data_IF_511460888518
#
_entry.id   IF_511460888518
#
_cell.length_a   1.000
_cell.length_b   1.000
_cell.length_c   1.000
_cell.angle_alpha   90.00
_cell.angle_beta   90.00
_cell.angle_gamma   90.00
#
_symmetry.space_group_name_H-M   'P 1'
#
loop_
_entity.id
_entity.type
_entity.pdbx_description
1 polymer ?
#
# COMPACT_ATOMS: atom_id res chain seq x y z
N UNK A 1 76.59 38.63 19.38
CA UNK A 1 75.88 39.02 20.58
C UNK A 1 74.47 38.98 19.97
N UNK A 2 73.70 38.37 19.49
CA UNK A 2 72.17 38.57 18.79
C UNK A 2 71.24 38.86 19.53
N UNK A 3 70.98 39.63 19.76
CA UNK A 3 69.18 39.91 20.12
C UNK A 3 68.18 39.77 19.30
N UNK A 4 67.25 37.98 19.65
CA UNK A 4 66.02 38.04 19.57
C UNK A 4 64.85 38.79 19.66
N UNK A 5 64.17 39.36 18.83
CA UNK A 5 63.03 40.01 18.80
C UNK A 5 61.82 39.28 18.93
N UNK A 6 60.76 39.23 19.69
CA UNK A 6 59.52 37.83 19.84
C UNK A 6 58.27 39.30 19.12
N UNK A 7 58.03 38.16 18.04
CA UNK A 7 56.64 39.42 17.92
C UNK A 7 54.98 38.52 18.33
N UNK A 8 54.52 39.35 18.86
CA UNK A 8 53.39 39.52 19.24
C UNK A 8 52.24 39.19 18.22
N UNK A 9 51.66 38.15 18.11
CA UNK A 9 50.53 37.71 17.14
C UNK A 9 49.26 38.05 17.91
N UNK A 10 48.73 39.03 16.97
CA UNK A 10 47.29 39.57 17.72
C UNK A 10 46.32 39.06 16.72
N UNK A 11 45.52 37.95 17.91
CA UNK A 11 44.46 37.13 17.71
C UNK A 11 43.13 38.00 17.53
N UNK A 12 42.47 38.03 16.09
CA UNK A 12 41.51 38.47 15.43
C UNK A 12 40.50 37.86 15.50
N UNK A 13 39.38 37.96 16.55
CA UNK A 13 38.12 37.43 16.84
C UNK A 13 37.31 37.87 15.54
N UNK A 14 36.80 37.00 14.75
CA UNK A 14 35.80 36.59 13.68
C UNK A 14 34.39 36.75 14.36
N UNK A 15 34.15 37.86 14.57
CA UNK A 15 32.31 37.72 15.03
C UNK A 15 31.57 37.11 13.87
N UNK A 16 30.84 35.59 14.40
CA UNK A 16 30.30 35.04 13.17
C UNK A 16 28.87 35.95 13.04
N UNK A 17 28.48 36.75 12.19
CA UNK A 17 27.04 37.10 12.10
C UNK A 17 25.85 35.83 11.88
N UNK A 18 24.97 35.35 13.27
CA UNK A 18 23.70 34.01 13.38
C UNK A 18 22.60 34.46 12.34
N UNK A 19 23.15 34.24 11.04
CA UNK A 19 21.65 34.30 10.11
C UNK A 19 20.58 34.33 10.76
N UNK A 20 19.27 34.88 10.22
CA UNK A 20 17.89 34.86 11.09
C UNK A 20 17.16 33.77 10.79
N UNK A 21 16.61 33.21 11.71
CA UNK A 21 15.77 31.68 11.98
C UNK A 21 14.70 32.25 10.99
N UNK A 22 14.85 31.52 9.71
CA UNK A 22 13.82 31.34 8.77
C UNK A 22 12.23 30.97 9.12
N UNK A 23 11.34 31.94 9.39
CA UNK A 23 10.22 31.65 10.11
C UNK A 23 9.48 30.85 8.97
N UNK A 24 9.02 29.54 9.75
CA UNK A 24 7.78 28.24 9.14
C UNK A 24 6.97 29.23 8.56
N UNK A 25 6.48 29.28 7.17
CA UNK A 25 5.41 29.65 6.73
C UNK A 25 3.84 28.83 6.72
N UNK A 26 3.02 29.11 8.01
CA UNK A 26 2.16 28.20 7.72
C UNK A 26 1.35 28.23 6.23
N UNK A 27 1.77 26.84 6.31
CA UNK A 27 0.94 26.16 4.81
C UNK A 27 -0.06 26.56 4.81
N UNK A 28 -0.88 27.88 3.57
CA UNK A 28 -2.00 28.26 3.78
C UNK A 28 -3.14 26.60 3.17
N UNK A 29 -4.66 26.62 3.89
CA UNK A 29 -5.18 25.25 3.35
C UNK A 29 -5.19 25.59 2.26
N UNK A 30 -5.05 24.73 2.07
CA UNK A 30 -5.17 24.37 0.27
C UNK A 30 -6.63 24.08 0.05
N UNK A 31 -7.02 25.35 -0.38
CA UNK A 31 -8.75 25.17 -1.14
C UNK A 31 -8.91 23.93 -2.15
N UNK A 32 -9.80 22.89 -1.65
CA UNK A 32 -10.53 21.84 -2.06
C UNK A 32 -10.59 22.59 -3.29
N UNK A 33 -10.17 22.10 -4.48
CA UNK A 33 -11.03 22.46 -5.98
C UNK A 33 -11.88 22.16 -6.00
N UNK A 34 -13.01 22.88 -7.03
CA UNK A 34 -14.06 22.76 -7.09
C UNK A 34 -14.77 21.66 -7.20
N UNK A 35 -15.74 21.55 -5.96
CA UNK A 35 -16.66 20.26 -6.27
C UNK A 35 -17.63 20.47 -6.77
N UNK A 36 -17.98 21.09 -7.56
CA UNK A 36 -18.79 21.82 -8.25
C UNK A 36 -19.05 20.17 -9.89
N UNK A 37 -18.25 19.64 -9.89
CA UNK A 37 -18.08 18.86 -11.75
C UNK A 37 -17.10 17.64 -11.11
N UNK A 38 -17.65 17.17 -10.25
CA UNK A 38 -16.86 15.71 -9.56
C UNK A 38 -17.71 14.22 -9.83
N UNK A 39 -17.70 13.36 -10.28
CA UNK A 39 -18.62 12.37 -10.10
C UNK A 39 -19.40 12.04 -9.05
N UNK A 40 -19.20 12.54 -8.13
CA UNK A 40 -19.74 12.43 -6.56
C UNK A 40 -19.70 10.88 -6.12
N UNK A 41 -18.59 10.35 -6.63
CA UNK A 41 -18.44 8.61 -5.79
C UNK A 41 -18.35 8.45 -4.86
N UNK A 42 -18.74 7.37 -4.52
CA UNK A 42 -18.65 7.23 -2.78
C UNK A 42 -17.57 6.05 -2.61
N UNK A 43 -17.08 5.15 -3.65
CA UNK A 43 -16.85 3.67 -2.76
C UNK A 43 -15.84 3.28 -4.39
N UNK A 44 -15.30 2.89 -4.64
CA UNK A 44 -14.31 2.17 -5.30
C UNK A 44 -14.53 0.63 -4.91
N UNK A 45 -14.29 -0.41 -5.91
CA UNK A 45 -14.01 -1.94 -5.30
C UNK A 45 -13.22 -2.36 -6.68
N UNK A 46 -11.80 -2.98 -6.27
CA UNK A 46 -11.51 -3.92 -7.77
C UNK A 46 -11.97 -5.21 -7.83
N UNK A 47 -12.38 -5.45 -9.38
CA UNK A 47 -13.03 -6.31 -9.70
C UNK A 47 -12.27 -6.82 -10.41
N UNK A 48 -11.99 -8.48 -10.91
CA UNK A 48 -10.92 -8.92 -11.56
C UNK A 48 -11.16 -10.38 -11.84
N UNK A 49 -11.17 -10.98 -12.61
CA UNK A 49 -11.32 -12.49 -13.25
C UNK A 49 -9.80 -13.09 -12.85
N UNK A 50 -10.34 -14.62 -12.19
CA UNK A 50 -9.17 -15.61 -11.86
C UNK A 50 -9.48 -16.81 -12.19
N UNK A 51 -8.34 -17.46 -12.60
CA UNK A 51 -8.19 -18.81 -13.37
C UNK A 51 -8.97 -19.92 -12.97
N UNK A 52 -9.45 -19.99 -11.58
CA UNK A 52 -9.65 -20.82 -10.65
C UNK A 52 -10.34 -20.10 -9.30
N UNK A 53 -11.66 -20.06 -9.23
CA UNK A 53 -12.51 -18.78 -8.13
C UNK A 53 -12.45 -20.00 -7.08
N UNK A 54 -12.53 -21.12 -6.67
CA UNK A 54 -12.66 -22.00 -5.86
C UNK A 54 -10.89 -21.77 -5.02
N UNK A 55 -10.27 -21.66 -5.72
CA UNK A 55 -8.60 -21.83 -5.42
C UNK A 55 -8.49 -20.29 -4.78
N UNK A 56 -9.32 -19.69 -5.69
CA UNK A 56 -8.55 -18.04 -5.17
C UNK A 56 -9.66 -17.25 -3.80
N UNK A 57 -10.94 -17.92 -4.14
CA UNK A 57 -11.47 -17.63 -2.68
C UNK A 57 -11.30 -18.26 -1.55
N UNK A 58 -10.07 -19.18 -1.54
CA UNK A 58 -9.84 -20.20 -0.34
C UNK A 58 -8.94 -19.53 0.04
N UNK A 59 -7.74 -18.76 -0.66
CA UNK A 59 -6.63 -17.82 -0.41
C UNK A 59 -6.92 -16.50 -0.14
N UNK A 60 -8.18 -15.84 -0.68
CA UNK A 60 -8.76 -14.71 0.05
C UNK A 60 -9.04 -14.67 1.41
N UNK A 61 -9.69 -15.78 1.48
CA UNK A 61 -11.01 -16.00 2.73
C UNK A 61 -9.69 -16.49 4.00
N UNK A 62 -8.99 -17.83 3.75
CA UNK A 62 -8.43 -18.34 4.87
C UNK A 62 -6.45 -17.74 5.16
N UNK A 63 -6.18 -17.14 4.08
CA UNK A 63 -5.33 -16.79 4.18
C UNK A 63 -5.05 -15.43 4.32
N UNK A 64 -5.82 -14.81 3.88
CA UNK A 64 -6.15 -13.19 4.31
C UNK A 64 -6.99 -13.14 4.92
N UNK A 65 -8.04 -13.64 4.92
CA UNK A 65 -9.03 -13.46 6.08
C UNK A 65 -9.67 -12.47 5.75
N UNK A 66 -10.55 -12.65 4.59
CA UNK A 66 -11.81 -12.09 3.99
C UNK A 66 -12.66 -12.61 4.24
N UNK A 67 -13.86 -11.99 4.90
CA UNK A 67 -15.37 -12.65 4.74
C UNK A 67 -15.81 -12.64 2.93
N UNK A 68 -16.70 -13.50 2.87
CA UNK A 68 -17.61 -13.85 1.88
C UNK A 68 -18.76 -12.57 2.04
N UNK A 69 -19.45 -11.54 1.19
CA UNK A 69 -20.32 -10.84 1.57
C UNK A 69 -21.56 -11.01 0.81
N UNK A 70 -21.43 -11.49 -0.83
CA UNK A 70 -22.21 -11.94 -2.22
C UNK A 70 -21.69 -12.95 -3.09
N UNK A 71 -22.58 -13.44 -3.17
CA UNK A 71 -22.09 -15.06 -4.21
C UNK A 71 -22.83 -14.60 -5.43
N UNK A 72 -22.75 -14.60 -6.67
CA UNK A 72 -23.09 -14.74 -7.83
C UNK A 72 -22.96 -16.23 -8.90
N UNK A 73 -24.22 -16.64 -9.08
CA UNK A 73 -24.51 -17.81 -9.53
C UNK A 73 -25.10 -17.71 -11.12
N UNK A 74 -24.60 -18.45 -12.10
CA UNK A 74 -25.48 -18.80 -13.24
C UNK A 74 -26.43 -19.63 -13.20
N UNK A 75 -27.03 -19.60 -14.29
CA UNK A 75 -28.02 -20.26 -14.59
C UNK A 75 -28.11 -21.86 -13.92
N UNK A 76 -27.35 -22.81 -14.47
CA UNK A 76 -27.25 -23.74 -13.45
C UNK A 76 -26.92 -23.57 -11.93
N UNK A 77 -26.91 -22.71 -11.52
CA UNK A 77 -26.45 -22.99 -9.88
C UNK A 77 -24.57 -22.36 -9.49
N UNK A 78 -23.51 -22.66 -10.31
CA UNK A 78 -22.69 -22.59 -10.72
C UNK A 78 -21.90 -21.41 -9.77
N UNK A 79 -21.10 -20.88 -8.80
CA UNK A 79 -20.74 -19.87 -8.75
C UNK A 79 -19.53 -19.18 -9.47
N UNK A 80 -20.30 -18.11 -9.95
CA UNK A 80 -19.76 -17.39 -11.13
C UNK A 80 -18.68 -16.07 -10.83
N UNK A 81 -18.86 -15.43 -9.28
CA UNK A 81 -17.89 -14.58 -8.90
C UNK A 81 -18.66 -14.17 -7.07
N UNK A 82 -17.94 -13.96 -6.50
CA UNK A 82 -18.18 -13.57 -5.33
C UNK A 82 -18.00 -12.34 -4.96
N UNK A 83 -18.33 -10.91 -4.17
CA UNK A 83 -18.07 -9.67 -3.12
C UNK A 83 -17.38 -10.35 -2.01
N UNK A 84 -15.74 -10.05 -1.69
CA UNK A 84 -15.08 -10.21 -0.62
C UNK A 84 -14.88 -9.17 -0.15
N UNK A 85 -14.79 -8.90 1.27
CA UNK A 85 -15.47 -7.45 2.55
C UNK A 85 -13.93 -8.11 3.59
N UNK A 86 -13.05 -6.83 3.56
CA UNK A 86 -11.99 -7.07 5.03
C UNK A 86 -12.33 -5.16 5.55
N UNK A 87 -12.92 -5.13 6.80
CA UNK A 87 -13.31 -3.52 7.27
C UNK A 87 -14.13 -3.07 6.19
N UNK A 88 -13.86 -2.06 5.96
CA UNK A 88 -14.01 -1.08 4.85
C UNK A 88 -13.86 -1.45 3.41
N UNK A 89 -12.66 -2.25 3.49
CA UNK A 89 -12.24 -2.42 1.79
C UNK A 89 -13.35 -3.83 1.40
N UNK A 90 -13.76 -3.71 0.02
CA UNK A 90 -14.17 -4.97 -0.31
C UNK A 90 -13.83 -5.59 -2.11
N UNK A 91 -13.28 -6.41 -2.69
CA UNK A 91 -13.00 -6.99 -3.66
C UNK A 91 -14.15 -7.77 -4.14
N UNK A 92 -13.98 -7.80 -5.54
CA UNK A 92 -14.85 -8.60 -6.16
C UNK A 92 -14.18 -9.26 -7.20
N UNK A 93 -14.22 -10.76 -7.01
CA UNK A 93 -13.37 -11.76 -7.84
C UNK A 93 -14.51 -12.44 -9.07
N UNK A 94 -14.40 -13.08 -9.93
CA UNK A 94 -15.17 -13.88 -10.88
C UNK A 94 -14.29 -14.70 -11.60
N UNK A 95 -15.01 -15.91 -12.11
CA UNK A 95 -14.53 -17.42 -12.39
C UNK A 95 -14.06 -16.50 -14.22
N UNK A 96 -12.98 -16.62 -14.54
CA UNK A 96 -12.36 -16.20 -15.81
C UNK A 96 -13.15 -17.20 -16.71
N UNK A 97 -13.74 -16.65 -18.23
CA UNK A 97 -14.13 -17.30 -19.35
C UNK A 97 -13.25 -17.85 -20.23
N UNK A 98 -12.40 -17.86 -20.21
CA UNK A 98 -11.12 -18.33 -21.17
C UNK A 98 -11.30 -17.64 -22.33
N UNK A 99 -12.09 -16.54 -23.15
CA UNK A 99 -12.28 -16.33 -24.34
C UNK A 99 -11.08 -15.75 -24.64
N UNK A 100 -10.04 -15.13 -23.86
CA UNK A 100 -8.99 -14.36 -24.06
C UNK A 100 -7.83 -15.47 -23.46
N UNK A 101 -7.74 -16.37 -23.81
CA UNK A 101 -6.87 -17.70 -23.68
C UNK A 101 -7.00 -17.71 -22.17
N UNK A 102 -6.11 -18.74 -21.75
CA UNK A 102 -5.98 -18.90 -20.35
C UNK A 102 -4.61 -19.21 -19.84
N UNK A 103 -3.48 -18.69 -20.65
CA UNK A 103 -2.36 -18.52 -20.31
C UNK A 103 -1.96 -17.28 -20.44
N UNK A 104 -3.04 -16.03 -20.48
CA UNK A 104 -2.38 -14.55 -20.29
C UNK A 104 -1.58 -14.31 -19.03
N UNK A 105 -1.28 -13.37 -18.92
CA UNK A 105 -0.64 -12.98 -17.72
C UNK A 105 -1.81 -12.33 -16.77
N UNK A 106 -2.48 -12.31 -15.90
CA UNK A 106 -2.97 -11.42 -14.84
C UNK A 106 -2.11 -10.52 -13.89
N UNK A 107 -2.86 -9.77 -13.43
CA UNK A 107 -2.56 -8.32 -12.54
C UNK A 107 -0.90 -7.92 -13.19
N UNK A 108 -0.46 -7.89 -14.56
CA UNK A 108 0.19 -7.01 -14.86
C UNK A 108 0.32 -5.84 -14.46
N UNK A 109 1.03 -4.85 -14.24
CA UNK A 109 0.71 -3.67 -14.26
C UNK A 109 -0.15 -2.85 -13.58
N UNK A 110 -0.62 -3.69 -12.16
CA UNK A 110 -1.93 -3.01 -11.78
C UNK A 110 -1.52 -4.23 -9.81
N UNK A 111 -1.62 -3.21 -8.90
CA UNK A 111 -1.74 -3.34 -7.44
C UNK A 111 -2.58 -2.56 -6.78
N UNK A 112 -3.13 -3.76 -6.37
CA UNK A 112 -4.04 -3.05 -5.02
C UNK A 112 -2.99 -2.73 -3.60
N UNK A 113 -3.27 -1.38 -3.38
CA UNK A 113 -3.11 -0.52 -2.04
C UNK A 113 -4.13 -0.55 -1.32
N UNK A 114 -3.71 -1.68 0.35
CA UNK A 114 -4.78 -1.17 0.91
C UNK A 114 -4.20 -0.54 2.21
N UNK A 115 -4.70 0.59 2.95
CA UNK A 115 -4.30 0.64 4.22
C UNK A 115 -4.99 0.06 5.57
N UNK A 116 -4.16 -0.14 6.69
CA UNK A 116 -4.80 -0.99 7.99
C UNK A 116 -4.29 -0.06 8.54
N UNK A 117 -5.56 -0.36 10.09
CA UNK A 117 -4.98 0.25 11.58
C UNK A 117 -4.13 -1.08 12.36
N UNK A 118 -4.37 -2.15 11.89
CA UNK A 118 -3.65 -3.19 12.31
C UNK A 118 -2.08 -3.04 12.29
N UNK A 119 -1.07 -3.59 13.26
CA UNK A 119 -0.40 -4.00 12.69
C UNK A 119 0.34 -4.97 11.97
N UNK A 120 1.23 -4.38 10.93
CA UNK A 120 1.33 -5.44 9.79
C UNK A 120 2.80 -6.37 10.00
N UNK A 121 2.98 -6.23 11.20
CA UNK A 121 3.36 -7.29 11.74
C UNK A 121 3.26 -8.40 12.01
N UNK A 122 2.14 -8.38 13.02
CA UNK A 122 0.27 -9.20 13.28
C UNK A 122 -0.02 -9.73 12.12
N UNK A 123 -0.29 -8.78 11.05
CA UNK A 123 -0.86 -9.28 10.02
C UNK A 123 0.01 -10.12 9.39
N UNK A 124 1.62 -10.04 8.66
CA UNK A 124 2.55 -10.77 7.85
C UNK A 124 2.86 -12.06 9.19
N UNK A 125 2.65 -12.38 10.28
CA UNK A 125 2.81 -13.71 11.22
C UNK A 125 1.65 -14.46 10.76
N UNK A 126 0.23 -13.84 10.76
CA UNK A 126 -1.28 -14.71 10.35
C UNK A 126 -1.20 -15.06 8.86
N UNK A 127 -0.52 -14.16 7.91
CA UNK A 127 -0.43 -14.93 6.79
C UNK A 127 0.37 -15.87 6.48
N UNK A 128 1.79 -15.75 7.43
CA UNK A 128 2.42 -16.91 7.22
C UNK A 128 2.38 -18.64 7.77
N UNK A 129 1.57 -18.32 9.16
CA UNK A 129 0.99 -19.13 9.58
C UNK A 129 -0.29 -19.72 9.11
N UNK A 130 -1.28 -19.23 8.15
CA UNK A 130 -2.12 -19.58 7.27
C UNK A 130 -1.79 -19.96 6.17
N UNK A 131 -0.26 -20.23 5.72
CA UNK A 131 0.26 -20.73 4.83
C UNK A 131 0.77 -19.92 3.73
N UNK A 132 0.28 -18.54 3.80
CA UNK A 132 0.31 -17.32 2.56
C UNK A 132 2.45 -16.84 2.77
N UNK A 133 2.29 -16.65 1.94
CA UNK A 133 4.00 -16.35 1.40
C UNK A 133 3.83 -15.20 1.08
N UNK A 134 4.74 -13.98 1.42
CA UNK A 134 4.97 -12.96 1.12
C UNK A 134 5.93 -11.99 0.30
N UNK A 135 6.00 -10.78 -0.59
CA UNK A 135 6.70 -11.15 -1.58
C UNK A 135 7.52 -10.25 -1.05
N UNK A 136 7.21 -9.70 -0.03
CA UNK A 136 8.06 -8.23 1.13
C UNK A 136 7.60 -8.86 2.10
N UNK A 137 8.46 -9.13 3.56
CA UNK A 137 8.09 -8.71 4.56
C UNK A 137 7.87 -7.35 5.34
N UNK A 138 7.67 -6.96 6.32
CA UNK A 138 7.30 -5.71 7.11
C UNK A 138 8.43 -4.81 6.69
N UNK A 139 8.11 -3.69 6.14
CA UNK A 139 9.05 -3.15 5.55
C UNK A 139 8.79 -1.94 5.87
N UNK A 140 9.71 -1.07 6.81
CA UNK A 140 9.59 0.66 6.73
C UNK A 140 9.69 1.07 5.51
N UNK A 141 8.93 1.91 4.84
CA UNK A 141 8.88 2.81 3.90
C UNK A 141 9.63 4.49 3.73
N UNK A 142 10.23 4.79 2.96
CA UNK A 142 10.61 6.02 2.93
C UNK A 142 9.98 7.01 3.33
N UNK A 143 8.79 6.94 3.07
CA UNK A 143 7.52 7.89 2.55
C UNK A 143 6.74 7.59 4.45
N UNK A 144 7.13 7.13 5.08
CA UNK A 144 6.46 7.14 6.62
C UNK A 144 5.56 5.96 6.76
N UNK A 145 5.45 4.67 5.92
CA UNK A 145 4.79 3.76 6.21
C UNK A 145 5.39 2.78 6.52
N UNK A 146 4.48 1.63 7.45
CA UNK A 146 5.15 0.39 7.47
C UNK A 146 4.21 -0.95 6.59
N UNK A 147 4.66 -1.49 5.46
CA UNK A 147 4.05 -2.17 4.59
C UNK A 147 4.99 -3.59 4.51
N UNK A 148 4.03 -4.63 4.26
CA UNK A 148 4.11 -6.07 3.67
C UNK A 148 3.06 -5.74 2.34
N UNK A 149 4.07 -6.88 1.34
CA UNK A 149 3.36 -7.36 -0.18
C UNK A 149 3.44 -8.79 -0.39
N UNK A 150 2.45 -9.14 -1.34
CA UNK A 150 1.88 -10.31 -1.36
C UNK A 150 1.33 -10.26 -2.74
N UNK A 151 1.71 -11.70 -3.36
CA UNK A 151 0.99 -12.08 -4.77
C UNK A 151 -0.08 -12.74 -4.62
N UNK A 152 -1.82 -12.54 -4.90
CA UNK A 152 -2.64 -13.87 -5.32
C UNK A 152 -1.73 -15.03 -6.34
N UNK A 153 -2.76 -15.97 -6.25
CA UNK A 153 -2.48 -17.21 -7.12
C UNK A 153 -2.78 -17.02 -8.38
N UNK A 154 -3.12 -16.15 -9.17
CA UNK A 154 -3.32 -15.41 -10.20
C UNK A 154 -2.56 -14.18 -10.74
N UNK A 155 -1.69 -13.84 -9.59
CA UNK A 155 -0.52 -12.65 -10.19
C UNK A 155 -0.98 -11.57 -9.95
N UNK A 156 -2.03 -11.12 -9.14
CA UNK A 156 -2.43 -9.97 -9.07
C UNK A 156 -1.48 -9.18 -7.43
N UNK A 157 -0.98 -8.21 -7.38
CA UNK A 157 -0.30 -7.49 -6.79
C UNK A 157 -1.14 -7.15 -5.37
N UNK A 158 -0.92 -7.19 -3.97
CA UNK A 158 -1.63 -6.50 -2.63
C UNK A 158 -0.93 -6.34 -2.04
N UNK A 159 -0.81 -4.70 -1.80
CA UNK A 159 0.09 -4.26 -0.86
C UNK A 159 -0.84 -3.69 0.38
N UNK A 160 -0.38 -4.34 1.83
CA UNK A 160 -1.47 -3.72 3.14
C UNK A 160 -0.24 -2.96 3.76
N UNK A 161 -0.72 -1.44 3.71
CA UNK A 161 0.28 -0.63 4.72
C UNK A 161 -0.42 0.28 5.62
N UNK A 162 0.63 0.58 6.91
CA UNK A 162 0.02 0.94 8.26
C UNK A 162 0.89 2.42 8.12
N UNK A 163 0.11 3.67 8.13
CA UNK A 163 0.92 4.76 8.55
C UNK A 163 1.59 4.77 10.21
N UNK A 164 2.94 5.02 10.15
CA UNK A 164 3.42 4.92 11.48
C UNK A 164 2.91 6.12 12.19
#
# INVERSE_FOLDING_TARGET
MAARKTAKSARSTKKTKRAPARAKAKAAPRKSGNGGDSLALRSASPSFTVNDLDRSLGWYRDILGFAVEETWKDDEGRVMGVSLKAGDVSFMIGQDDWKKGRDRAKGEGFRIYCETRKSVDDLAKRIESNGGRLDSGPTNQPWGVRDISLTDPDGFKITIARAR
#
